data_IF_669153512870
#
_entry.id   IF_669153512870
#
_cell.length_a   1.000
_cell.length_b   1.000
_cell.length_c   1.000
_cell.angle_alpha   90.00
_cell.angle_beta   90.00
_cell.angle_gamma   90.00
#
_symmetry.space_group_name_H-M   'P 1'
#
loop_
_entity.id
_entity.type
_entity.pdbx_description
1 polymer ?
#
# COMPACT_ATOMS: atom_id res chain seq x y z
N UNK A 1 -9.06 2.57 27.03
CA UNK A 1 -9.64 3.51 25.86
C UNK A 1 -10.77 2.72 25.52
N UNK A 2 -11.87 3.43 26.14
CA UNK A 2 -13.26 3.19 25.75
C UNK A 2 -13.33 3.83 23.87
N UNK A 3 -13.27 2.74 23.30
CA UNK A 3 -13.30 3.28 21.83
C UNK A 3 -14.82 3.03 21.39
N UNK A 4 -15.43 4.70 20.56
CA UNK A 4 -16.70 4.75 20.46
C UNK A 4 -16.87 5.44 18.67
N UNK A 5 -17.78 4.60 18.46
CA UNK A 5 -17.98 4.82 16.72
C UNK A 5 -19.32 5.60 16.38
N UNK A 6 -19.69 6.12 15.53
CA UNK A 6 -20.77 7.08 15.35
C UNK A 6 -21.44 6.15 13.81
N UNK A 7 -21.01 5.17 13.76
CA UNK A 7 -21.54 4.01 12.51
C UNK A 7 -22.25 3.13 13.28
N UNK A 8 -22.90 2.44 12.46
CA UNK A 8 -24.09 1.19 12.93
C UNK A 8 -23.64 0.06 11.89
N UNK A 9 -24.62 -0.59 12.76
CA UNK A 9 -24.27 -2.60 12.09
C UNK A 9 -23.03 -3.05 12.00
N UNK A 10 -22.43 -3.57 11.03
CA UNK A 10 -21.76 -4.12 11.08
C UNK A 10 -20.04 -2.99 10.91
N UNK A 11 -20.55 -1.99 9.67
CA UNK A 11 -19.52 -0.86 9.99
C UNK A 11 -19.04 -0.32 11.24
N UNK A 12 -19.83 -0.10 12.16
CA UNK A 12 -19.20 -0.54 13.57
C UNK A 12 -18.28 -1.05 14.21
N UNK A 13 -18.53 -2.10 14.06
CA UNK A 13 -17.69 -3.74 14.83
C UNK A 13 -16.51 -3.39 13.79
N UNK A 14 -16.49 -2.58 12.48
CA UNK A 14 -15.27 -2.48 11.51
C UNK A 14 -14.40 -1.47 11.82
N UNK A 15 -15.01 -0.16 12.51
CA UNK A 15 -14.32 0.80 12.77
C UNK A 15 -13.86 0.22 14.18
N UNK A 16 -14.54 0.10 15.11
CA UNK A 16 -13.98 -0.32 16.22
C UNK A 16 -12.96 -1.35 16.30
N UNK A 17 -12.94 -2.30 15.58
CA UNK A 17 -11.68 -3.01 15.19
C UNK A 17 -10.25 -2.58 14.65
N UNK A 18 -10.59 -1.34 13.60
CA UNK A 18 -9.24 -1.01 13.16
C UNK A 18 -8.95 0.04 14.01
N UNK A 19 -9.64 1.13 14.90
CA UNK A 19 -9.28 1.47 16.04
C UNK A 19 -8.95 0.86 17.26
N UNK A 20 -9.27 -0.29 17.30
CA UNK A 20 -8.56 -0.67 18.59
C UNK A 20 -6.85 -1.34 17.98
N UNK A 21 -7.04 -1.99 16.64
CA UNK A 21 -5.69 -2.30 16.51
C UNK A 21 -4.63 -1.59 15.38
N UNK A 22 -5.28 -0.21 15.60
CA UNK A 22 -4.67 0.76 14.68
C UNK A 22 -2.94 1.04 15.22
N UNK A 23 -2.95 1.05 16.20
CA UNK A 23 -1.48 1.19 16.64
C UNK A 23 -0.54 0.00 15.83
N UNK A 24 -0.72 -1.33 15.55
CA UNK A 24 -0.34 -2.54 15.17
C UNK A 24 -0.46 -2.28 13.71
N UNK A 25 -1.43 -2.11 13.17
CA UNK A 25 -1.63 -1.62 11.67
C UNK A 25 -0.51 -0.48 11.07
N UNK A 26 -0.76 0.50 11.84
CA UNK A 26 0.01 1.85 11.40
C UNK A 26 1.29 1.82 11.93
N UNK A 27 1.74 0.85 13.03
CA UNK A 27 3.40 0.96 12.98
C UNK A 27 4.09 0.24 12.25
N UNK A 28 3.26 -1.41 11.46
CA UNK A 28 3.74 -1.75 10.55
C UNK A 28 4.21 -1.11 9.23
N UNK A 29 3.20 -0.33 8.74
CA UNK A 29 3.15 0.30 7.78
C UNK A 29 4.38 1.19 7.76
N UNK A 30 4.45 2.27 9.23
CA UNK A 30 5.16 3.59 9.52
C UNK A 30 6.68 2.79 8.93
N UNK A 31 6.96 1.99 9.63
CA UNK A 31 8.24 0.91 9.69
C UNK A 31 8.59 0.83 8.22
N UNK A 32 8.10 0.17 7.61
CA UNK A 32 8.24 0.03 6.09
C UNK A 32 8.40 0.91 5.50
N UNK A 33 7.31 2.24 5.71
CA UNK A 33 8.10 3.14 5.13
C UNK A 33 9.04 4.22 5.42
N UNK A 34 9.31 4.15 6.08
CA UNK A 34 10.77 4.46 6.96
C UNK A 34 12.48 4.06 6.36
N UNK A 35 12.10 2.76 5.97
CA UNK A 35 12.73 1.59 5.37
C UNK A 35 13.33 2.33 3.93
N UNK A 36 12.11 2.16 2.88
CA UNK A 36 11.82 2.79 1.95
C UNK A 36 12.05 4.16 1.11
N UNK A 37 12.27 5.11 2.46
CA UNK A 37 12.57 6.62 2.36
C UNK A 37 14.16 6.60 2.65
N UNK A 38 14.72 6.12 3.66
CA UNK A 38 15.93 5.58 3.60
C UNK A 38 16.50 5.10 2.52
N UNK A 39 16.21 4.15 1.90
CA UNK A 39 16.93 3.28 0.49
C UNK A 39 16.98 4.75 -0.08
N UNK A 40 15.54 5.03 -0.69
CA UNK A 40 15.48 6.10 -1.78
C UNK A 40 16.59 7.22 -1.15
N UNK A 41 16.85 7.86 0.11
CA UNK A 41 17.89 9.26 0.37
C UNK A 41 18.75 8.61 -0.07
N UNK A 42 19.53 6.92 0.09
CA UNK A 42 20.61 6.92 -0.28
C UNK A 42 21.48 6.86 -1.64
N UNK A 43 19.75 6.36 -2.49
CA UNK A 43 20.19 6.45 -3.32
C UNK A 43 20.33 7.79 -4.03
N UNK A 44 19.18 8.57 -3.90
CA UNK A 44 19.80 9.87 -4.26
C UNK A 44 21.00 10.38 -4.03
N UNK A 45 21.67 10.28 -2.78
CA UNK A 45 22.81 10.68 -2.42
C UNK A 45 24.38 9.79 -3.16
N UNK A 46 23.87 8.58 -3.61
CA UNK A 46 24.82 7.91 -5.04
C UNK A 46 24.74 8.65 -5.93
N UNK A 47 23.36 8.43 -6.21
CA UNK A 47 23.45 9.73 -7.75
C UNK A 47 23.80 11.20 -8.06
N UNK A 48 23.84 12.09 -6.46
CA UNK A 48 24.90 13.00 -6.32
C UNK A 48 25.94 13.30 -6.60
N UNK A 49 26.59 11.97 -5.75
CA UNK A 49 28.59 11.90 -5.84
C UNK A 49 28.81 11.21 -6.86
N UNK A 50 28.10 10.53 -7.12
CA UNK A 50 28.78 9.40 -8.92
C UNK A 50 28.35 9.50 -9.93
N UNK A 51 28.92 10.10 -10.93
CA UNK A 51 28.12 10.05 -12.45
C UNK A 51 28.32 8.99 -13.18
N UNK A 52 28.94 7.71 -12.89
CA UNK A 52 28.81 6.60 -12.98
C UNK A 52 27.24 6.06 -12.49
N UNK A 53 27.42 5.98 -11.30
CA UNK A 53 26.24 5.59 -10.46
C UNK A 53 24.71 6.16 -11.68
N UNK A 54 24.99 7.25 -11.08
CA UNK A 54 23.65 7.94 -11.88
C UNK A 54 23.23 7.67 -13.37
N UNK A 55 24.10 7.22 -14.14
CA UNK A 55 24.30 6.37 -15.56
C UNK A 55 23.49 5.26 -15.50
N UNK A 56 24.10 4.34 -14.84
CA UNK A 56 23.81 3.18 -14.67
C UNK A 56 22.41 3.12 -14.18
N UNK A 57 21.89 3.88 -13.18
CA UNK A 57 20.41 3.87 -12.37
C UNK A 57 19.72 4.63 -13.25
N UNK A 58 20.06 5.47 -14.51
CA UNK A 58 18.75 5.67 -15.24
C UNK A 58 18.88 4.49 -16.67
N UNK A 59 19.56 3.69 -16.61
CA UNK A 59 19.61 2.42 -17.63
C UNK A 59 19.24 1.71 -16.88
N UNK A 60 19.17 1.41 -15.89
CA UNK A 60 18.32 0.17 -14.75
C UNK A 60 16.55 0.79 -14.86
N UNK A 61 16.43 1.95 -14.63
CA UNK A 61 15.17 2.36 -14.71
C UNK A 61 14.29 2.18 -15.76
N UNK A 62 15.34 2.88 -17.30
CA UNK A 62 14.57 2.85 -17.90
C UNK A 62 14.38 1.29 -18.78
N UNK A 63 14.72 0.36 -18.47
CA UNK A 63 15.20 -0.84 -19.26
C UNK A 63 14.01 -1.58 -18.01
N UNK A 64 14.25 -1.50 -16.98
CA UNK A 64 12.67 -2.38 -15.45
C UNK A 64 12.07 -1.50 -15.41
N UNK A 65 11.45 -0.35 -16.13
CA UNK A 65 10.79 0.22 -15.72
C UNK A 65 9.14 -0.48 -15.61
N UNK A 66 8.70 -1.07 -16.47
CA UNK A 66 7.30 -1.80 -16.68
C UNK A 66 7.50 -2.91 -15.24
N UNK A 67 8.79 -3.24 -14.35
CA UNK A 67 8.83 -4.01 -13.27
C UNK A 67 8.70 -3.75 -12.42
N UNK A 68 8.75 -2.75 -12.32
CA UNK A 68 8.84 -1.81 -10.65
C UNK A 68 7.53 -2.11 -10.32
N UNK A 69 6.53 -2.39 -10.87
CA UNK A 69 5.05 -2.31 -10.17
C UNK A 69 5.03 -3.99 -9.41
N UNK A 70 5.71 -4.54 -9.47
CA UNK A 70 5.93 -5.61 -8.74
C UNK A 70 6.53 -5.86 -7.64
N UNK A 71 7.15 -4.13 -7.40
CA UNK A 71 8.03 -4.06 -5.87
C UNK A 71 6.46 -4.29 -4.74
N UNK A 72 5.34 -3.78 -6.08
CA UNK A 72 4.03 -3.52 -4.58
C UNK A 72 3.36 -5.09 -4.29
N UNK A 73 4.07 -6.18 -4.72
CA UNK A 73 3.80 -7.29 -4.33
C UNK A 73 4.84 -7.76 -3.07
N UNK A 74 5.97 -7.13 -2.80
CA UNK A 74 6.31 -7.62 -1.87
C UNK A 74 6.39 -6.84 -0.41
N UNK A 75 5.74 -5.54 -1.24
CA UNK A 75 5.21 -4.10 -0.13
C UNK A 75 4.25 -4.39 0.96
N UNK A 76 2.79 -4.68 0.07
CA UNK A 76 2.20 -5.13 0.10
C UNK A 76 1.44 -5.72 1.67
N UNK A 77 0.77 -5.16 2.43
CA UNK A 77 0.12 -5.86 4.26
C UNK A 77 -1.36 -6.30 4.06
N UNK A 78 -1.74 -6.32 2.75
CA UNK A 78 -3.21 -6.93 2.66
C UNK A 78 -3.27 -8.35 3.62
N UNK A 79 -2.57 -9.24 2.82
CA UNK A 79 -2.44 -10.32 3.61
C UNK A 79 -2.18 -10.40 4.89
N UNK A 80 -1.55 -9.72 5.35
CA UNK A 80 -1.36 -9.65 7.25
C UNK A 80 -2.53 -9.11 7.93
N UNK A 81 -3.08 -8.51 6.79
CA UNK A 81 -4.46 -7.53 7.79
C UNK A 81 -5.82 -8.06 7.97
N UNK A 82 -5.83 -8.54 6.42
CA UNK A 82 -6.89 -9.41 6.82
C UNK A 82 -6.96 -11.23 7.16
N UNK A 83 -5.95 -11.63 7.74
CA UNK A 83 -5.36 -12.79 7.68
C UNK A 83 -5.79 -12.15 9.58
N UNK A 84 -5.24 -10.80 10.28
CA UNK A 84 -5.47 -10.47 11.42
C UNK A 84 -7.13 -10.52 11.89
N UNK A 85 -7.75 -9.93 10.56
CA UNK A 85 -8.88 -9.48 10.82
C UNK A 85 -10.14 -10.77 11.40
N UNK A 86 -9.84 -11.56 10.30
CA UNK A 86 -10.43 -13.21 10.11
C UNK A 86 -9.84 -13.56 11.13
N UNK A 87 -9.02 -13.68 12.00
CA UNK A 87 -9.04 -14.62 13.09
C UNK A 87 -9.61 -13.40 14.07
N UNK A 88 -9.15 -12.58 14.35
CA UNK A 88 -9.75 -11.87 15.57
C UNK A 88 -11.05 -11.11 15.38
N UNK A 89 -11.74 -11.09 14.40
CA UNK A 89 -13.33 -10.33 14.65
C UNK A 89 -14.19 -11.64 12.80
N UNK A 90 -13.93 -12.00 12.56
CA UNK A 90 -14.58 -12.17 11.37
C UNK A 90 -15.12 -14.12 11.27
N UNK A 91 -14.11 -14.62 12.07
CA UNK A 91 -14.61 -15.75 12.64
C UNK A 91 -15.85 -16.46 13.35
N UNK A 92 -15.69 -15.47 14.67
CA UNK A 92 -16.68 -15.43 15.61
C UNK A 92 -18.04 -14.74 15.24
N UNK A 93 -17.73 -13.88 14.12
CA UNK A 93 -19.43 -13.13 13.80
C UNK A 93 -19.68 -14.04 12.65
N UNK A 94 -19.18 -15.02 11.89
CA UNK A 94 -19.91 -15.54 10.94
C UNK A 94 -20.81 -16.85 11.38
N UNK A 95 -20.39 -17.52 12.61
CA UNK A 95 -21.21 -18.23 13.54
C UNK A 95 -22.59 -17.33 13.91
N UNK A 96 -23.02 -16.32 13.34
CA UNK A 96 -24.52 -15.55 13.59
C UNK A 96 -25.09 -15.60 12.39
N UNK A 97 -26.12 -16.01 12.14
CA UNK A 97 -26.92 -16.22 10.52
C UNK A 97 -27.32 -14.76 10.08
N UNK A 98 -27.34 -13.74 10.85
CA UNK A 98 -27.44 -12.43 10.37
C UNK A 98 -25.98 -11.86 9.51
N UNK A 99 -24.78 -12.40 9.43
CA UNK A 99 -23.83 -11.58 8.99
C UNK A 99 -23.01 -12.59 7.53
N UNK A 100 -24.50 -13.68 7.48
CA UNK A 100 -23.91 -14.76 6.65
C UNK A 100 -24.89 -14.04 4.79
N UNK A 101 -25.94 -13.52 5.24
CA UNK A 101 -26.68 -12.56 4.13
C UNK A 101 -25.61 -11.99 3.28
N UNK A 102 -25.91 -12.13 1.77
CA UNK A 102 -25.18 -11.56 1.03
C UNK A 102 -24.94 -9.99 0.95
N UNK A 103 -26.34 -9.10 1.29
CA UNK A 103 -26.04 -8.21 1.38
C UNK A 103 -24.60 -7.45 2.45
N UNK A 104 -25.30 -7.93 4.02
CA UNK A 104 -23.99 -7.90 4.77
C UNK A 104 -22.46 -8.25 4.12
N UNK A 105 -22.24 -9.42 3.75
CA UNK A 105 -21.23 -10.13 3.22
C UNK A 105 -20.48 -8.95 2.13
N UNK A 106 -21.68 -8.31 1.56
CA UNK A 106 -20.32 -7.21 0.40
C UNK A 106 -20.56 -5.94 1.47
N UNK A 107 -20.83 -5.30 2.29
CA UNK A 107 -20.70 -4.31 2.77
C UNK A 107 -19.31 -4.37 3.79
N UNK A 108 -18.66 -6.20 4.13
CA UNK A 108 -17.99 -6.31 4.83
C UNK A 108 -16.65 -5.86 3.98
N UNK A 109 -16.74 -6.72 2.86
CA UNK A 109 -16.05 -6.72 1.93
C UNK A 109 -15.96 -4.96 1.37
N UNK A 110 -16.23 -3.95 0.83
CA UNK A 110 -16.24 -2.82 0.71
C UNK A 110 -15.51 -2.17 1.86
N UNK A 111 -15.73 -2.36 3.16
CA UNK A 111 -15.29 -1.83 4.51
C UNK A 111 -13.60 -2.36 4.46
N UNK A 112 -13.80 -3.42 4.21
CA UNK A 112 -12.09 -4.16 4.52
C UNK A 112 -11.62 -3.46 3.11
N UNK A 113 -11.96 -3.64 1.61
CA UNK A 113 -11.22 -2.94 1.04
C UNK A 113 -10.45 -1.60 1.22
N UNK A 114 -11.33 -0.67 1.65
CA UNK A 114 -11.15 0.76 1.36
C UNK A 114 -10.24 0.81 2.61
N UNK A 115 -10.02 0.11 3.62
CA UNK A 115 -8.76 -0.09 4.51
C UNK A 115 -7.60 -0.64 3.93
N UNK A 116 -7.70 -1.43 3.47
CA UNK A 116 -6.50 -1.86 2.74
C UNK A 116 -6.09 -1.21 1.89
N UNK A 117 -7.19 -0.45 1.40
CA UNK A 117 -6.58 0.54 0.01
C UNK A 117 -6.10 1.88 1.05
N UNK A 118 -6.59 2.43 1.84
CA UNK A 118 -5.78 3.45 2.89
C UNK A 118 -4.54 3.06 3.40
N UNK A 119 -4.74 1.86 3.68
CA UNK A 119 -3.59 1.04 4.70
C UNK A 119 -2.22 1.16 3.83
N UNK A 120 -1.92 0.60 2.50
CA UNK A 120 -1.23 0.39 1.29
C UNK A 120 -1.33 1.34 0.56
N UNK A 121 -1.85 2.27 0.58
CA UNK A 121 -1.69 3.89 -0.23
C UNK A 121 -0.30 4.45 -0.01
N UNK A 122 -0.08 4.53 1.63
CA UNK A 122 1.38 5.18 1.78
C UNK A 122 1.99 5.01 1.21
N UNK A 123 2.93 3.59 1.30
CA UNK A 123 3.90 3.01 0.81
C UNK A 123 4.16 2.66 -0.71
N UNK A 124 2.42 3.45 -1.32
CA UNK A 124 2.68 3.10 -3.12
C UNK A 124 2.67 4.59 -3.34
N UNK A 125 2.67 5.39 -2.66
CA UNK A 125 2.99 7.31 -2.91
C UNK A 125 4.27 7.15 -2.61
N UNK A 126 4.98 6.90 -1.78
CA UNK A 126 6.52 6.74 -1.82
C UNK A 126 6.95 6.02 -2.41
N UNK A 127 6.66 4.67 -3.18
CA UNK A 127 7.53 4.15 -3.76
C UNK A 127 7.32 5.10 -5.65
N UNK A 128 6.21 5.34 -5.83
CA UNK A 128 5.69 6.05 -7.03
C UNK A 128 6.47 7.33 -7.01
N UNK A 129 6.37 8.03 -6.29
CA UNK A 129 7.07 9.24 -6.15
C UNK A 129 8.44 9.10 -6.30
N UNK A 130 9.41 7.87 -5.21
CA UNK A 130 10.23 8.02 -5.27
C UNK A 130 11.08 7.59 -6.31
N UNK A 131 10.47 6.50 -7.05
CA UNK A 131 11.02 5.99 -8.60
C UNK A 131 10.97 7.22 -9.54
N UNK A 132 9.85 7.93 -9.76
CA UNK A 132 9.53 9.14 -10.75
C UNK A 132 10.52 10.14 -10.20
N UNK A 133 11.01 10.32 -8.98
CA UNK A 133 12.08 11.56 -8.30
C UNK A 133 13.19 11.05 -8.87
N UNK A 134 14.08 9.47 -8.63
CA UNK A 134 14.89 9.11 -9.37
C UNK A 134 15.27 8.82 -10.85
N UNK A 135 14.08 8.89 -11.30
CA UNK A 135 14.37 8.79 -13.21
C UNK A 135 14.30 10.38 -13.22
N UNK A 136 13.90 11.08 -12.28
CA UNK A 136 14.26 13.11 -12.72
C UNK A 136 15.73 13.21 -12.41
N UNK A 137 16.45 12.96 -11.41
CA UNK A 137 17.68 13.02 -11.28
C UNK A 137 18.65 12.30 -11.78
N UNK A 138 18.26 10.91 -12.42
CA UNK A 138 19.77 10.09 -13.01
C UNK A 138 19.49 10.86 -14.64
N UNK A 139 18.94 11.54 -14.75
CA UNK A 139 19.17 11.86 -16.32
C UNK A 139 17.72 12.26 -17.17
N UNK A 140 16.87 11.60 -16.50
CA UNK A 140 15.71 12.02 -16.68
C UNK A 140 15.14 11.14 -18.15
N UNK A 141 13.82 11.68 -18.92
CA UNK A 141 13.31 10.99 -20.23
C UNK A 141 12.51 12.71 -20.57
N UNK A 142 12.59 12.57 -21.79
CA UNK A 142 11.86 14.36 -22.17
C UNK A 142 10.85 13.67 -22.72
N UNK A 143 9.63 12.83 -22.31
CA UNK A 143 8.41 12.32 -22.29
C UNK A 143 8.00 12.25 -20.71
N UNK A 144 7.35 13.61 -20.24
CA UNK A 144 6.30 13.53 -19.14
C UNK A 144 5.46 12.35 -19.18
N UNK A 145 5.01 11.56 -19.75
CA UNK A 145 4.23 11.11 -19.94
C UNK A 145 4.74 9.16 -19.32
N UNK A 146 5.75 8.98 -19.38
CA UNK A 146 6.84 8.11 -18.40
C UNK A 146 6.46 7.88 -17.30
N UNK A 147 6.65 9.29 -16.52
CA UNK A 147 6.67 9.80 -15.04
C UNK A 147 5.05 9.60 -14.94
N UNK A 148 4.63 9.71 -15.47
CA UNK A 148 2.17 9.46 -14.94
C UNK A 148 2.38 8.17 -15.34
N UNK A 149 2.80 7.25 -16.15
CA UNK A 149 2.75 6.20 -16.51
C UNK A 149 3.52 5.31 -14.91
N UNK A 150 4.12 5.62 -14.56
CA UNK A 150 4.95 5.17 -13.56
C UNK A 150 4.41 4.92 -12.41
N UNK A 151 4.12 6.05 -11.92
CA UNK A 151 3.33 6.67 -10.87
C UNK A 151 2.03 5.86 -10.80
N UNK A 152 1.26 6.27 -11.93
CA UNK A 152 0.00 5.51 -11.90
C UNK A 152 -0.35 4.20 -11.57
N UNK A 153 0.78 3.38 -12.58
CA UNK A 153 0.62 1.70 -12.47
C UNK A 153 0.91 1.42 -11.16
N UNK A 154 2.05 2.12 -10.16
CA UNK A 154 2.46 1.48 -8.94
C UNK A 154 0.97 1.56 -8.20
N UNK A 155 0.01 2.88 -8.14
CA UNK A 155 -1.21 2.88 -7.54
C UNK A 155 -2.30 1.96 -7.75
N UNK A 156 -2.23 1.52 -9.17
CA UNK A 156 -2.79 0.52 -9.79
C UNK A 156 -2.89 -0.12 -9.34
N UNK A 157 -1.46 -1.08 -9.01
CA UNK A 157 -1.04 -2.37 -8.79
C UNK A 157 -1.21 -2.52 -7.48
N UNK A 158 -1.05 -1.67 -6.37
CA UNK A 158 -1.51 -1.70 -4.45
C UNK A 158 -2.86 -1.98 -4.90
N UNK A 159 -3.74 -1.39 -5.43
CA UNK A 159 -5.27 -1.58 -5.46
C UNK A 159 -5.16 -2.83 -5.64
N UNK A 160 -5.29 -3.56 -6.70
CA UNK A 160 -5.03 -4.57 -7.34
C UNK A 160 -4.61 -5.78 -6.00
N UNK A 161 -3.49 -5.42 -5.50
CA UNK A 161 -3.18 -6.91 -4.38
C UNK A 161 -3.92 -6.38 -3.33
N UNK A 162 -4.83 -5.01 -3.38
CA UNK A 162 -5.28 -5.09 -2.39
C UNK A 162 -6.59 -5.53 -2.52
N UNK A 163 -7.12 -6.06 -3.37
CA UNK A 163 -8.15 -6.80 -4.00
C UNK A 163 -7.74 -8.35 -3.96
N UNK A 164 -6.81 -8.42 -4.48
CA UNK A 164 -6.45 -9.93 -4.43
C UNK A 164 -6.27 -10.66 -3.30
N UNK A 165 -6.19 -10.01 -2.44
CA UNK A 165 -5.71 -10.90 -0.48
C UNK A 165 -6.84 -10.29 0.22
N UNK A 166 -7.75 -9.56 -0.39
CA UNK A 166 -9.20 -9.75 0.61
C UNK A 166 -10.26 -10.82 0.24
#
# INVERSE_FOLDING_TARGET
>A
KNYTSNKSGYAYFHDLFVKRHKKILTTAVKKQSIVILLIFIAMIIGISVNSDFKSKTNEILMVYLPYFVFIMYCINRSSSVTTSMFMNCDHSMLTYRIYRTPKVILGIFKERLKTLITINLLPALLIGGGLALLLYLSGGTNNPVNYAILFVSIIAMSIFFSVHYL
#
